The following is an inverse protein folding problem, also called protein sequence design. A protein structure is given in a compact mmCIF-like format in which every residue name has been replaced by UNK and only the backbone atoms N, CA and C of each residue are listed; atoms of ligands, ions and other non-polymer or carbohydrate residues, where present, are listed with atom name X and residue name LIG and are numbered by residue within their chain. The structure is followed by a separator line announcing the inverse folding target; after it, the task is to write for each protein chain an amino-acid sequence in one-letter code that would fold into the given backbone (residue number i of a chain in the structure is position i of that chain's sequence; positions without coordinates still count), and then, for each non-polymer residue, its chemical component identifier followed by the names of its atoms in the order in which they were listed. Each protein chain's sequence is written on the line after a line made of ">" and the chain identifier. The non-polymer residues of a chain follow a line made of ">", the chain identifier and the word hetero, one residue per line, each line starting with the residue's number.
data_IF_558746496391
#
_entry.id   IF_558746496391
#
_cell.length_a   1.000
_cell.length_b   1.000
_cell.length_c   1.000
_cell.angle_alpha   90.00
_cell.angle_beta   90.00
_cell.angle_gamma   90.00
#
_symmetry.space_group_name_H-M   'P 1'
#
loop_
_entity.id
_entity.type
_entity.pdbx_description
1 polymer ?
#
# COMPACT_ATOMS: atom_id res chain seq x y z
N UNK A 1 10.88 -0.46 10.82
CA UNK A 1 9.90 -0.26 9.91
C UNK A 1 9.02 -1.18 10.48
N UNK A 2 7.62 -0.61 10.51
CA UNK A 2 6.46 -1.01 11.17
C UNK A 2 5.92 -1.60 9.63
N UNK A 3 5.66 -2.91 10.11
CA UNK A 3 4.43 -3.57 9.32
C UNK A 3 3.31 -4.01 9.85
N UNK A 4 2.05 -3.21 9.36
CA UNK A 4 0.71 -3.63 9.44
C UNK A 4 -0.03 -4.14 8.48
N UNK A 5 -0.61 -5.18 9.04
CA UNK A 5 -1.43 -6.12 7.94
C UNK A 5 -2.84 -5.16 8.34
N UNK A 6 -3.77 -4.62 7.05
CA UNK A 6 -4.88 -4.14 7.82
C UNK A 6 -5.95 -4.61 6.62
N UNK A 7 -6.47 -5.04 6.65
CA UNK A 7 -8.33 -5.39 6.20
C UNK A 7 -8.97 -4.47 5.16
N UNK A 8 -8.53 -3.21 5.73
CA UNK A 8 -9.21 -1.84 5.11
C UNK A 8 -8.48 -0.87 5.21
N UNK A 9 -8.26 -0.43 3.76
CA UNK A 9 -7.21 0.68 3.66
C UNK A 9 -7.47 2.45 4.48
N UNK A 10 -6.56 2.74 5.33
CA UNK A 10 -7.02 3.80 5.82
C UNK A 10 -6.72 5.36 4.97
N UNK A 11 -7.72 5.92 5.18
CA UNK A 11 -8.05 7.23 4.05
C UNK A 11 -6.70 7.79 3.87
N UNK A 12 -5.36 7.89 4.84
CA UNK A 12 -4.17 8.31 4.67
C UNK A 12 -2.97 7.65 4.61
N UNK A 13 -3.29 7.03 3.69
CA UNK A 13 -1.84 6.07 2.63
C UNK A 13 -1.83 6.67 1.69
N UNK A 14 -0.49 6.32 1.61
CA UNK A 14 -0.06 6.53 -0.17
C UNK A 14 0.68 5.51 -0.83
N UNK A 15 -0.13 5.77 -2.43
CA UNK A 15 -0.06 4.96 -3.64
C UNK A 15 1.54 4.87 -4.22
N UNK A 16 2.31 4.18 -4.00
CA UNK A 16 4.32 4.75 -4.58
C UNK A 16 3.78 5.12 -5.75
N UNK A 17 3.42 4.64 -6.79
CA UNK A 17 3.29 4.79 -8.15
C UNK A 17 1.73 4.84 -8.76
N UNK A 18 1.42 6.05 -9.60
CA UNK A 18 0.45 5.68 -9.99
C UNK A 18 -0.40 5.18 -11.10
N UNK A 19 -1.30 4.51 -10.63
CA UNK A 19 -2.36 4.10 -11.42
C UNK A 19 -2.33 2.53 -10.03
N UNK A 20 -1.78 2.53 -9.07
CA UNK A 20 -1.81 1.62 -7.74
C UNK A 20 -3.00 1.62 -7.26
N UNK A 21 -3.77 2.25 -7.73
CA UNK A 21 -5.15 1.85 -6.71
C UNK A 21 -6.16 0.92 -7.36
N UNK A 22 -6.04 0.99 -8.59
CA UNK A 22 -7.00 0.35 -9.53
C UNK A 22 -6.37 -1.07 -9.24
N UNK A 23 -5.47 -1.62 -8.46
CA UNK A 23 -5.06 -3.31 -8.28
C UNK A 23 -6.10 -3.06 -6.86
N UNK A 24 -6.12 -2.43 -5.83
CA UNK A 24 -6.90 -2.70 -4.96
C UNK A 24 -8.34 -2.93 -4.88
N UNK A 25 -9.44 -3.71 -4.34
CA UNK A 25 -10.35 -4.03 -3.70
C UNK A 25 -10.68 -3.56 -2.10
N UNK A 26 -11.87 -3.11 -2.02
CA UNK A 26 -12.51 -3.09 -0.35
C UNK A 26 -11.81 -4.04 0.72
N UNK A 27 -12.02 -5.17 0.09
CA UNK A 27 -12.12 -6.47 0.53
C UNK A 27 -11.12 -7.24 0.55
N UNK A 28 -9.70 -6.42 -0.21
CA UNK A 28 -8.35 -7.15 -0.01
C UNK A 28 -7.70 -6.67 0.93
N UNK A 29 -6.50 -8.05 1.78
CA UNK A 29 -5.61 -7.60 2.26
C UNK A 29 -4.36 -6.50 2.17
N UNK A 30 -3.92 -5.42 2.65
CA UNK A 30 -3.16 -4.97 2.29
C UNK A 30 -1.98 -4.45 3.43
N UNK A 31 -0.88 -4.82 3.02
CA UNK A 31 0.41 -4.66 3.64
C UNK A 31 0.19 -3.24 3.41
N UNK A 32 0.86 -2.87 4.76
CA UNK A 32 1.24 -1.42 4.70
C UNK A 32 2.67 -1.17 5.13
N UNK A 33 3.22 -0.49 4.92
CA UNK A 33 4.70 -0.21 5.61
C UNK A 33 5.06 1.49 6.23
N UNK A 34 5.39 1.83 6.98
CA UNK A 34 5.98 2.75 7.56
C UNK A 34 6.50 3.75 6.78
N UNK A 35 5.93 4.76 6.48
CA UNK A 35 6.77 5.50 5.53
C UNK A 35 7.12 6.85 6.11
N UNK A 36 8.60 7.09 5.87
CA UNK A 36 9.35 7.58 6.41
C UNK A 36 10.04 7.37 7.91
N UNK A 37 10.86 8.28 8.30
CA UNK A 37 11.09 8.52 9.80
C UNK A 37 10.25 8.00 11.22
N UNK A 38 10.30 7.57 12.30
CA UNK A 38 9.44 6.89 13.47
C UNK A 38 8.72 8.24 13.52
N UNK A 39 7.02 7.92 13.48
CA UNK A 39 6.57 8.99 13.62
C UNK A 39 5.68 10.42 12.79
N UNK A 40 6.68 10.78 11.68
CA UNK A 40 6.89 11.82 10.98
C UNK A 40 6.63 11.45 9.84
N UNK A 41 5.55 12.58 9.41
CA UNK A 41 5.29 12.48 8.00
C UNK A 41 6.03 12.55 6.41
N UNK A 42 6.26 12.13 5.63
CA UNK A 42 6.88 12.14 4.58
C UNK A 42 6.80 12.86 3.77
N UNK A 43 7.49 13.78 3.08
CA UNK A 43 7.19 15.79 2.09
C UNK A 43 6.08 15.71 2.82
N UNK A 44 5.76 16.58 1.92
CA UNK A 44 4.54 17.64 1.77
C UNK A 44 3.25 17.68 2.41
N UNK A 45 2.73 15.91 2.54
CA UNK A 45 1.48 15.67 2.84
C UNK A 45 1.36 14.89 4.43
N UNK A 46 0.40 16.19 5.05
CA UNK A 46 0.18 16.31 6.49
C UNK A 46 -0.54 14.91 6.72
N UNK A 47 0.00 13.69 8.10
CA UNK A 47 -0.72 12.90 8.04
C UNK A 47 -0.75 11.61 7.59
N UNK A 48 -0.19 11.59 6.24
CA UNK A 48 0.79 10.39 5.45
C UNK A 48 1.58 9.91 5.98
N UNK A 49 1.84 8.66 6.53
CA UNK A 49 3.06 8.31 7.64
C UNK A 49 2.52 6.56 7.30
N UNK A 50 2.19 6.27 5.68
CA UNK A 50 1.94 4.90 5.70
C UNK A 50 2.31 4.78 4.31
N UNK A 51 2.97 3.63 3.77
CA UNK A 51 2.27 3.31 2.61
C UNK A 51 2.11 2.34 2.18
N UNK A 52 1.44 1.60 1.03
CA UNK A 52 0.62 0.27 0.56
C UNK A 52 1.72 -0.31 0.13
N UNK A 53 2.74 -1.62 0.03
CA UNK A 53 3.88 -2.67 -0.44
C UNK A 53 3.04 -3.84 -1.11
N UNK A 54 2.13 -4.60 -0.29
CA UNK A 54 1.56 -5.27 -0.99
C UNK A 54 0.08 -5.24 -0.87
N UNK A 55 -0.59 -6.28 -2.08
CA UNK A 55 -2.11 -6.26 -1.91
C UNK A 55 -2.53 -7.72 -2.16
N UNK A 56 -3.57 -8.20 -1.43
CA UNK A 56 -3.96 -9.94 -1.09
C UNK A 56 -2.16 -10.67 -1.49
N UNK A 57 -1.31 -10.52 -0.76
CA UNK A 57 -0.15 -11.40 -1.09
C UNK A 57 0.79 -11.00 -2.06
N UNK A 58 0.40 -10.30 -3.02
CA UNK A 58 1.45 -9.39 -4.19
C UNK A 58 1.94 -8.64 -3.41
N UNK A 59 3.09 -8.11 -4.24
CA UNK A 59 4.27 -6.63 -4.04
C UNK A 59 3.15 -5.66 -5.56
N UNK A 60 2.62 -4.82 -4.64
CA UNK A 60 2.14 -4.09 -5.47
C UNK A 60 3.08 -3.63 -6.71
N UNK A 61 4.78 -3.89 -6.68
CA UNK A 61 5.49 -3.43 -7.57
C UNK A 61 5.49 -4.31 -8.45
N UNK A 62 5.04 -5.32 -8.39
CA UNK A 62 4.83 -6.67 -9.57
C UNK A 62 3.47 -6.21 -10.31
N UNK A 63 2.57 -6.12 -9.39
CA UNK A 63 1.19 -6.13 -10.37
C UNK A 63 1.32 -4.53 -10.95
N UNK A 64 2.01 -3.45 -10.69
CA UNK A 64 2.12 -2.52 -11.43
C UNK A 64 3.30 -2.66 -12.78
N UNK A 65 4.46 -3.49 -12.52
CA UNK A 65 5.26 -4.11 -14.08
C UNK A 65 4.44 -5.27 -14.58
N UNK A 66 3.40 -5.97 -14.29
CA UNK A 66 2.70 -6.52 -14.63
C UNK A 66 3.20 -8.16 -14.56
N UNK A 67 4.19 -8.31 -13.77
CA UNK A 67 4.92 -9.73 -13.70
C UNK A 67 4.16 -10.47 -13.30
N UNK A 68 3.44 -10.18 -11.93
CA UNK A 68 2.29 -11.02 -11.24
C UNK A 68 0.75 -10.75 -11.84
N UNK A 69 -0.11 -11.70 -11.77
CA UNK A 69 -1.42 -10.73 -11.70
C UNK A 69 -1.72 -11.16 -10.33
N UNK A 70 -2.84 -10.33 -9.56
CA UNK A 70 -3.79 -10.46 -8.49
C UNK A 70 -4.12 -11.82 -8.58
N UNK A 71 -4.17 -12.85 -7.80
CA UNK A 71 -4.68 -13.96 -7.37
C UNK A 71 -5.87 -13.94 -7.08
N UNK A 72 -7.02 -14.09 -7.97
CA UNK A 72 -8.28 -14.07 -8.09
C UNK A 72 -8.59 -15.81 -6.85
N UNK A 73 -9.21 -15.43 -5.91
CA UNK A 73 -9.98 -16.79 -6.03
C UNK A 73 -11.38 -16.47 -5.60
#
# INVERSE_FOLDING_TARGET
>A
MYLKYERQLPPTNVFPNDGCLNFVDENDEVLIAGFGRKGKAKGDIPGVRFKVVKVSGVGLLALWKEKKEKPRS
#
